data_IF_517305452748
#
_entry.id   IF_517305452748
#
_cell.length_a   1.000
_cell.length_b   1.000
_cell.length_c   1.000
_cell.angle_alpha   90.00
_cell.angle_beta   90.00
_cell.angle_gamma   90.00
#
_symmetry.space_group_name_H-M   'P 1'
#
loop_
_entity.id
_entity.type
_entity.pdbx_description
1 polymer ?
#
# COMPACT_ATOMS: atom_id res chain seq x y z
N UNK A 1 -13.25 -19.96 -1.96
CA UNK A 1 -12.55 -18.90 -2.43
C UNK A 1 -12.87 -18.23 -3.00
N UNK A 2 -12.22 -16.97 -3.86
CA UNK A 2 -12.60 -16.00 -4.34
C UNK A 2 -13.76 -15.64 -5.71
N UNK A 3 -14.10 -16.63 -6.34
CA UNK A 3 -15.43 -16.84 -6.95
C UNK A 3 -16.40 -17.04 -6.12
N UNK A 4 -16.47 -17.80 -5.42
CA UNK A 4 -17.78 -18.19 -4.55
C UNK A 4 -18.00 -17.07 -3.33
N UNK A 5 -17.15 -16.64 -2.94
CA UNK A 5 -17.45 -14.96 -1.99
C UNK A 5 -17.70 -14.01 -2.72
N UNK A 6 -17.60 -13.69 -4.07
CA UNK A 6 -18.02 -12.48 -5.09
C UNK A 6 -19.41 -12.97 -5.38
N UNK A 7 -19.71 -14.30 -5.52
CA UNK A 7 -20.89 -14.39 -6.29
C UNK A 7 -22.07 -14.71 -4.88
N UNK A 8 -21.85 -15.19 -4.00
CA UNK A 8 -22.83 -15.79 -2.28
C UNK A 8 -22.69 -14.13 -1.60
N UNK A 9 -21.66 -13.31 -1.44
CA UNK A 9 -21.45 -12.23 -0.41
C UNK A 9 -21.97 -10.88 -1.56
N UNK A 10 -22.71 -11.36 -2.83
CA UNK A 10 -23.17 -10.27 -3.24
C UNK A 10 -22.23 -9.15 -3.54
N UNK A 11 -20.93 -9.40 -3.79
CA UNK A 11 -20.24 -8.18 -4.07
C UNK A 11 -20.42 -8.10 -5.68
N UNK A 12 -19.25 -6.44 -5.76
CA UNK A 12 -18.91 -6.47 -7.22
C UNK A 12 -17.83 -6.89 -8.21
N UNK A 13 -18.22 -7.36 -9.07
CA UNK A 13 -17.57 -8.37 -10.28
C UNK A 13 -16.78 -6.58 -10.97
N UNK A 14 -15.41 -6.48 -10.50
CA UNK A 14 -14.57 -5.09 -10.67
C UNK A 14 -13.51 -6.09 -11.61
N UNK A 15 -13.03 -7.01 -11.95
CA UNK A 15 -11.65 -6.89 -13.07
C UNK A 15 -12.62 -7.71 -13.91
N UNK A 16 -11.62 -7.14 -15.40
CA UNK A 16 -12.08 -7.01 -16.66
C UNK A 16 -10.55 -7.35 -17.15
N UNK A 17 -10.74 -7.84 -18.48
CA UNK A 17 -10.08 -8.15 -19.78
C UNK A 17 -9.33 -6.26 -19.69
N UNK A 18 -8.14 -5.76 -19.92
CA UNK A 18 -7.60 -4.72 -20.10
C UNK A 18 -7.39 -4.02 -21.55
N UNK A 19 -7.78 -4.63 -22.38
CA UNK A 19 -7.82 -4.01 -23.80
C UNK A 19 -9.82 -3.71 -24.02
N UNK A 20 -9.77 -4.71 -24.41
CA UNK A 20 -11.64 -4.49 -24.71
C UNK A 20 -12.58 -4.11 -23.44
N UNK A 21 -12.04 -4.57 -22.14
CA UNK A 21 -13.24 -4.10 -20.72
C UNK A 21 -14.30 -4.87 -20.63
N UNK A 22 -13.99 -5.96 -21.39
CA UNK A 22 -15.26 -7.02 -21.40
C UNK A 22 -14.90 -7.60 -19.77
N UNK A 23 -16.17 -7.72 -18.44
CA UNK A 23 -16.04 -8.14 -17.61
C UNK A 23 -16.24 -9.53 -17.18
N UNK A 24 -14.74 -9.88 -16.34
CA UNK A 24 -14.75 -11.70 -15.96
C UNK A 24 -15.84 -12.32 -15.75
N UNK A 25 -16.75 -11.77 -15.29
CA UNK A 25 -18.22 -11.99 -14.89
C UNK A 25 -18.14 -12.70 -13.60
N UNK A 26 -16.83 -12.73 -12.80
CA UNK A 26 -16.76 -13.36 -11.46
C UNK A 26 -15.69 -12.82 -10.70
N UNK A 27 -15.21 -11.48 -11.21
CA UNK A 27 -13.99 -10.78 -10.53
C UNK A 27 -12.62 -12.15 -10.16
N UNK A 28 -12.57 -13.00 -11.12
CA UNK A 28 -10.77 -13.78 -10.98
C UNK A 28 -10.34 -13.39 -12.37
N UNK A 29 -8.90 -13.60 -12.24
CA UNK A 29 -8.21 -14.35 -11.32
C UNK A 29 -7.99 -13.42 -9.94
N UNK A 30 -7.86 -14.29 -8.63
CA UNK A 30 -7.42 -13.82 -7.72
C UNK A 30 -5.49 -13.24 -8.05
N UNK A 31 -5.16 -12.04 -7.57
CA UNK A 31 -3.30 -11.83 -7.26
C UNK A 31 -3.27 -12.84 -6.42
N UNK A 32 -2.25 -13.65 -6.22
CA UNK A 32 -1.42 -14.47 -4.94
C UNK A 32 -0.27 -14.56 -5.08
N UNK A 33 0.31 -14.21 -3.90
CA UNK A 33 1.85 -14.35 -3.63
C UNK A 33 2.21 -15.39 -2.78
N UNK A 34 3.23 -15.97 -2.77
CA UNK A 34 3.39 -17.16 -1.66
C UNK A 34 4.86 -17.10 -1.49
N UNK A 35 5.24 -17.12 0.05
CA UNK A 35 6.21 -16.76 0.75
C UNK A 35 6.57 -18.47 1.50
N UNK A 36 7.60 -18.92 0.68
CA UNK A 36 7.74 -20.62 1.52
C UNK A 36 8.52 -20.39 2.33
N UNK A 37 8.20 -20.78 3.30
CA UNK A 37 9.17 -20.68 4.89
C UNK A 37 9.20 -22.22 5.59
N UNK A 38 10.19 -22.10 6.86
CA UNK A 38 9.73 -23.33 7.17
C UNK A 38 9.07 -23.46 8.57
N UNK A 39 8.90 -24.82 8.41
CA UNK A 39 6.97 -25.19 9.03
C UNK A 39 6.46 -26.00 8.43
N UNK A 40 4.94 -26.18 8.90
CA UNK A 40 4.05 -27.09 8.97
C UNK A 40 2.23 -26.02 9.04
N UNK A 41 2.41 -24.91 9.13
CA UNK A 41 1.58 -24.54 9.19
C UNK A 41 0.83 -23.34 7.54
N UNK A 42 -0.19 -22.87 7.68
CA UNK A 42 -0.19 -22.47 6.43
C UNK A 42 -0.96 -20.76 7.29
N UNK A 43 -0.30 -19.81 7.29
CA UNK A 43 -0.60 -18.50 7.22
C UNK A 43 -1.19 -17.82 5.59
N UNK A 44 -2.13 -16.99 5.70
CA UNK A 44 -3.01 -16.61 4.99
C UNK A 44 -3.21 -14.91 4.93
N UNK A 45 -3.14 -14.62 4.48
CA UNK A 45 -3.07 -12.64 4.32
C UNK A 45 -4.27 -12.41 3.31
N UNK A 46 -5.61 -11.98 3.33
CA UNK A 46 -6.50 -11.57 2.60
C UNK A 46 -6.38 -10.21 2.71
N UNK A 47 -6.44 -9.60 1.22
CA UNK A 47 -6.34 -8.00 0.74
C UNK A 47 -7.03 -7.47 -0.12
N UNK A 48 -8.75 -7.11 -0.03
CA UNK A 48 -9.15 -6.35 -0.85
C UNK A 48 -8.93 -4.77 -1.03
N UNK A 49 -8.07 -5.15 -2.57
CA UNK A 49 -8.00 -3.51 -2.48
C UNK A 49 -8.90 -2.81 -3.70
N UNK A 50 -9.38 -1.81 -2.97
CA UNK A 50 -9.95 -0.81 -4.11
C UNK A 50 -8.94 -0.39 -5.42
N UNK A 51 -9.80 -0.40 -6.83
CA UNK A 51 -9.10 -0.12 -7.84
C UNK A 51 -8.79 1.66 -7.57
N UNK A 52 -9.55 2.09 -7.13
CA UNK A 52 -9.40 4.14 -6.75
C UNK A 52 -7.96 3.71 -6.14
N UNK A 53 -7.58 3.38 -5.05
CA UNK A 53 -6.84 3.14 -4.82
C UNK A 53 -5.17 2.69 -5.31
N UNK A 54 -5.66 1.89 -5.47
CA UNK A 54 -4.55 0.92 -6.48
C UNK A 54 -4.10 1.95 -7.22
N UNK A 55 -4.70 2.35 -8.04
CA UNK A 55 -4.52 3.14 -9.40
C UNK A 55 -3.11 4.64 -8.51
N UNK A 56 -3.26 4.94 -7.32
CA UNK A 56 -2.06 5.59 -6.71
C UNK A 56 -0.99 5.09 -6.61
N UNK A 57 -0.83 3.64 -6.59
CA UNK A 57 0.64 3.04 -6.12
C UNK A 57 1.66 3.47 -7.49
N UNK A 58 2.64 3.59 -6.84
CA UNK A 58 3.72 3.84 -8.05
C UNK A 58 5.13 3.37 -7.20
N UNK A 59 5.97 2.84 -8.22
CA UNK A 59 7.71 2.40 -7.85
C UNK A 59 8.37 2.89 -8.62
N UNK A 60 9.18 3.76 -8.02
CA UNK A 60 10.06 4.19 -8.54
C UNK A 60 11.57 4.20 -8.14
N UNK A 61 12.50 4.56 -9.37
CA UNK A 61 14.04 3.62 -8.82
C UNK A 61 14.37 5.46 -8.10
N UNK A 62 14.56 5.23 -7.21
CA UNK A 62 15.59 6.72 -6.79
C UNK A 62 17.31 6.30 -6.88
N UNK A 63 17.94 7.39 -7.04
CA UNK A 63 19.07 7.62 -6.79
C UNK A 63 20.07 7.20 -5.18
N UNK A 64 20.93 6.36 -5.25
CA UNK A 64 20.62 5.92 -4.26
C UNK A 64 21.67 6.98 -2.91
N UNK A 65 21.76 8.07 -3.68
CA UNK A 65 22.28 8.71 -2.47
C UNK A 65 21.09 9.68 -1.96
N UNK A 66 20.09 10.00 -2.82
CA UNK A 66 18.46 10.44 -2.13
C UNK A 66 18.62 9.67 -0.94
N UNK A 67 18.73 9.01 -0.64
CA UNK A 67 18.55 8.58 1.01
C UNK A 67 17.12 8.55 2.03
N UNK A 68 16.87 9.07 2.80
CA UNK A 68 15.53 9.43 3.28
C UNK A 68 15.55 11.29 3.17
N UNK A 69 16.25 11.79 2.44
CA UNK A 69 15.68 13.27 2.33
C UNK A 69 15.18 12.88 1.11
N UNK A 70 15.31 12.82 0.28
CA UNK A 70 14.96 12.22 -1.49
C UNK A 70 13.43 11.63 -1.11
N UNK A 71 13.41 10.70 -0.41
CA UNK A 71 12.22 9.70 0.29
C UNK A 71 10.82 10.88 0.86
N UNK A 72 11.43 11.78 1.42
CA UNK A 72 10.15 12.54 2.17
C UNK A 72 9.71 13.56 0.85
N UNK A 73 10.37 13.53 0.03
CA UNK A 73 9.72 14.56 -1.31
C UNK A 73 8.81 13.61 -2.31
N UNK A 74 9.69 12.73 -2.45
CA UNK A 74 8.35 11.60 -3.06
C UNK A 74 7.32 11.43 -2.37
N UNK A 75 7.35 11.17 -1.34
CA UNK A 75 6.18 10.39 -0.96
C UNK A 75 5.09 11.60 -0.70
N UNK A 76 5.85 12.87 -0.04
CA UNK A 76 4.75 14.35 -0.03
C UNK A 76 3.95 14.54 -1.49
N UNK A 77 4.90 14.27 -2.31
CA UNK A 77 4.33 14.33 -3.63
C UNK A 77 3.52 13.79 -4.11
N UNK A 78 3.69 12.37 -3.96
CA UNK A 78 2.85 11.28 -3.80
C UNK A 78 1.62 11.64 -3.11
N UNK A 79 1.34 11.89 -2.15
CA UNK A 79 0.22 11.96 -1.40
C UNK A 79 -0.29 13.21 -2.03
N UNK A 80 0.04 14.87 -2.49
CA UNK A 80 -0.82 15.36 -2.78
C UNK A 80 -1.05 15.32 -4.22
N UNK A 81 -0.15 14.63 -5.27
CA UNK A 81 -0.95 14.37 -6.69
C UNK A 81 -2.42 13.22 -6.50
N UNK A 82 -2.11 12.47 -5.26
CA UNK A 82 -2.93 11.88 -5.08
C UNK A 82 -4.33 12.34 -4.36
N UNK A 83 -4.45 13.28 -3.94
CA UNK A 83 -5.54 14.04 -3.06
C UNK A 83 -6.62 13.70 -2.88
N UNK A 84 -7.96 13.65 -3.03
CA UNK A 84 -9.35 13.26 -2.93
C UNK A 84 -9.23 11.91 -3.41
N UNK A 85 -8.49 11.58 -4.32
CA UNK A 85 -8.78 10.01 -5.92
C UNK A 85 -9.32 9.17 -4.51
N UNK A 86 -8.09 8.63 -3.33
CA UNK A 86 -7.70 7.44 -2.74
C UNK A 86 -8.44 7.64 -1.72
N UNK A 87 -9.88 8.19 -1.14
CA UNK A 87 -10.78 8.81 -0.29
C UNK A 87 -10.48 8.90 1.16
N UNK A 88 -9.20 9.62 1.11
CA UNK A 88 -8.71 9.63 2.73
C UNK A 88 -10.13 9.94 3.88
N UNK A 89 -9.91 10.01 5.05
CA UNK A 89 -8.36 9.15 5.19
C UNK A 89 -7.41 8.32 4.56
N UNK A 90 -6.11 8.20 4.90
CA UNK A 90 -5.17 7.11 3.93
C UNK A 90 -4.84 6.37 5.20
N UNK A 91 -4.12 5.31 4.93
CA UNK A 91 -3.42 4.38 5.22
C UNK A 91 -2.06 4.50 4.16
N UNK A 92 -0.93 4.95 4.56
CA UNK A 92 -0.13 5.31 3.63
C UNK A 92 0.92 4.47 3.89
N UNK A 93 1.14 3.52 2.85
CA UNK A 93 2.35 2.56 3.44
C UNK A 93 3.64 2.64 1.98
N UNK A 94 4.47 2.86 2.65
CA UNK A 94 5.38 2.73 1.01
C UNK A 94 6.38 1.48 1.42
N UNK A 95 7.27 1.02 0.86
CA UNK A 95 8.40 0.13 1.24
C UNK A 95 9.92 0.58 -0.01
N UNK A 96 10.61 0.78 0.93
CA UNK A 96 12.05 1.04 0.39
C UNK A 96 13.43 -0.43 0.35
N UNK A 97 13.95 -0.75 -0.66
CA UNK A 97 14.99 -1.31 -1.13
C UNK A 97 14.27 -2.51 -1.57
N UNK A 98 14.98 -3.57 -1.81
CA UNK A 98 15.00 -5.03 -2.50
C UNK A 98 14.86 -4.72 -4.02
N UNK A 99 14.54 -5.43 -4.93
CA UNK A 99 14.14 -5.58 -6.16
C UNK A 99 13.10 -4.69 -6.58
N UNK A 100 12.49 -4.21 -7.84
CA UNK A 100 11.54 -3.32 -8.18
C UNK A 100 9.98 -4.05 -8.02
N UNK A 101 10.45 -5.67 -8.72
CA UNK A 101 8.97 -6.27 -8.11
C UNK A 101 9.07 -6.47 -6.81
N UNK A 102 10.07 -6.71 -6.10
CA UNK A 102 9.87 -7.04 -4.07
C UNK A 102 9.15 -6.03 -3.60
N UNK A 103 9.85 -4.90 -4.09
CA UNK A 103 9.18 -3.57 -3.57
C UNK A 103 7.74 -3.48 -3.43
N UNK A 104 7.18 -3.73 -4.63
CA UNK A 104 6.00 -3.43 -4.73
C UNK A 104 5.01 -4.44 -3.67
N UNK A 105 5.61 -5.57 -3.79
CA UNK A 105 5.27 -6.63 -2.71
C UNK A 105 5.42 -6.69 -1.42
N UNK A 106 6.05 -6.12 -1.07
CA UNK A 106 6.78 -5.76 0.23
C UNK A 106 5.66 -4.56 0.92
N UNK A 107 5.53 -3.59 -0.24
CA UNK A 107 4.57 -2.25 0.47
C UNK A 107 3.10 -3.32 0.48
N UNK A 108 2.63 -4.29 -0.62
CA UNK A 108 1.56 -5.10 -0.65
C UNK A 108 1.33 -5.36 0.86
N UNK A 109 2.58 -6.32 1.51
CA UNK A 109 2.44 -6.52 2.88
C UNK A 109 2.41 -5.64 4.14
N UNK A 110 3.03 -4.42 3.51
CA UNK A 110 2.90 -3.17 4.65
C UNK A 110 1.37 -2.72 4.96
N UNK A 111 0.60 -3.17 3.90
CA UNK A 111 -0.90 -2.45 4.29
C UNK A 111 -2.06 -3.67 4.77
N UNK A 112 -1.16 -4.58 5.37
CA UNK A 112 -1.97 -5.65 6.25
C UNK A 112 -1.66 -5.64 7.33
N UNK A 113 -0.80 -4.41 7.56
CA UNK A 113 -0.07 -3.91 9.67
C UNK A 113 -1.57 -3.29 9.96
N UNK A 114 -2.03 -3.46 10.85
CA UNK A 114 -2.78 -2.60 11.87
C UNK A 114 -2.67 -1.56 11.77
N UNK A 115 -3.38 -0.76 12.20
CA UNK A 115 -3.75 1.15 12.26
C UNK A 115 -3.13 1.34 13.70
N UNK A 116 -3.05 1.20 14.38
CA UNK A 116 -2.51 1.05 15.54
C UNK A 116 -0.96 0.56 15.86
N UNK A 117 -0.87 -0.47 15.09
CA UNK A 117 0.38 -0.97 14.91
C UNK A 117 1.90 0.03 14.90
N UNK A 118 2.54 -0.41 15.56
CA UNK A 118 4.00 0.28 15.70
C UNK A 118 5.05 -0.15 14.97
N UNK A 119 5.93 0.15 14.03
CA UNK A 119 7.25 -0.42 13.32
C UNK A 119 8.50 -0.92 14.61
N UNK A 120 8.94 -1.93 14.58
CA UNK A 120 9.16 -3.04 15.76
C UNK A 120 10.71 -2.31 15.63
N UNK A 121 11.30 -1.63 14.67
CA UNK A 121 12.75 -0.88 14.65
C UNK A 121 12.28 0.45 15.24
N UNK A 122 12.95 1.05 16.33
CA UNK A 122 12.57 2.44 16.55
C UNK A 122 12.52 3.62 16.02
N UNK A 123 13.71 3.13 14.83
CA UNK A 123 14.50 4.32 14.08
C UNK A 123 13.23 4.43 13.02
N UNK A 124 12.86 3.54 12.66
CA UNK A 124 11.76 3.25 11.52
C UNK A 124 10.59 4.12 11.84
N UNK A 125 10.23 3.55 13.47
CA UNK A 125 8.72 4.01 13.84
C UNK A 125 9.28 5.58 14.30
N UNK A 126 10.12 6.03 14.54
CA UNK A 126 9.88 7.42 14.53
C UNK A 126 10.17 8.41 13.47
N UNK A 127 10.57 7.67 12.06
CA UNK A 127 10.19 8.18 10.61
C UNK A 127 8.66 8.07 10.77
N UNK A 128 7.91 6.85 10.41
CA UNK A 128 6.58 6.72 10.40
C UNK A 128 5.83 7.83 11.05
N UNK A 129 5.93 8.60 12.22
CA UNK A 129 5.55 9.66 12.82
C UNK A 129 5.59 10.65 12.25
N UNK A 130 6.67 10.72 11.48
CA UNK A 130 7.28 12.41 11.37
C UNK A 130 6.62 12.15 9.38
N UNK A 131 6.16 11.36 9.18
CA UNK A 131 6.32 11.21 7.73
C UNK A 131 4.16 11.12 8.32
N UNK A 132 3.87 10.99 8.73
CA UNK A 132 2.68 11.06 8.78
C UNK A 132 2.05 12.15 9.56
N UNK A 133 2.76 12.96 9.98
CA UNK A 133 2.59 14.57 10.42
C UNK A 133 2.60 15.27 9.00
N UNK A 134 3.82 15.17 8.23
CA UNK A 134 4.72 15.95 7.40
C UNK A 134 3.26 16.03 6.23
N UNK A 135 2.58 14.28 6.42
CA UNK A 135 1.35 14.45 5.14
C UNK A 135 0.12 15.03 5.41
N UNK A 136 0.20 15.26 6.82
CA UNK A 136 -1.28 15.76 7.39
C UNK A 136 -1.06 17.07 7.29
N UNK A 137 0.01 18.01 7.20
CA UNK A 137 0.50 19.09 7.05
C UNK A 137 0.49 19.74 5.64
N UNK A 138 0.22 18.51 4.73
CA UNK A 138 -0.40 18.87 3.35
C UNK A 138 -1.62 19.82 3.18
N UNK A 139 -2.33 19.31 4.53
CA UNK A 139 -3.91 19.74 4.29
C UNK A 139 -5.20 19.48 3.45
N UNK A 140 -4.82 18.46 2.60
CA UNK A 140 -5.87 18.04 2.06
C UNK A 140 -6.56 17.59 2.87
N UNK A 141 -7.00 16.60 3.82
CA UNK A 141 -7.93 16.65 4.77
C UNK A 141 -8.60 15.22 4.27
N UNK A 142 -9.94 14.75 4.98
CA UNK A 142 -10.83 13.99 4.47
C UNK A 142 -11.26 14.26 3.01
N UNK A 143 -11.09 13.01 2.85
CA UNK A 143 -12.21 13.72 1.35
C UNK A 143 -11.53 14.85 0.61
N UNK A 144 -10.69 14.86 0.63
CA UNK A 144 -9.87 16.37 0.07
C UNK A 144 -10.95 17.56 0.49
N UNK A 145 -11.34 17.49 1.14
CA UNK A 145 -12.03 19.17 1.89
C UNK A 145 -11.19 19.95 2.43
N UNK A 146 -10.12 19.40 2.55
CA UNK A 146 -9.34 20.29 3.57
C UNK A 146 -9.28 19.92 5.09
N UNK A 147 -8.82 20.02 6.15
CA UNK A 147 -8.47 19.64 7.17
C UNK A 147 -7.36 19.37 7.83
N UNK A 148 -6.99 18.25 8.94
CA UNK A 148 -6.16 17.79 9.61
C UNK A 148 -5.82 16.36 9.61
N UNK A 149 -6.54 15.85 8.60
CA UNK A 149 -6.86 14.13 8.89
C UNK A 149 -6.90 13.71 7.34
N UNK A 150 -5.82 14.05 6.53
CA UNK A 150 -5.19 13.42 5.34
C UNK A 150 -4.97 11.92 5.54
N UNK A 151 -4.28 11.35 6.58
CA UNK A 151 -4.07 10.20 6.77
C UNK A 151 -3.64 9.58 8.65
N UNK A 152 -4.39 8.74 8.03
CA UNK A 152 -4.32 7.91 9.86
C UNK A 152 -3.50 7.47 10.15
N UNK A 153 -2.15 6.62 9.26
CA UNK A 153 -1.04 6.28 9.87
C UNK A 153 0.11 6.14 8.33
N UNK A 154 1.25 5.89 8.92
CA UNK A 154 2.34 5.85 7.81
C UNK A 154 2.64 4.67 7.92
N UNK A 155 3.44 3.67 7.12
CA UNK A 155 3.74 1.94 7.30
C UNK A 155 5.08 1.99 6.59
N UNK A 156 6.53 1.96 7.48
CA UNK A 156 7.77 1.43 6.53
C UNK A 156 7.55 -0.10 6.56
N UNK A 157 7.60 -0.48 4.91
CA UNK A 157 9.07 -2.22 4.69
C UNK A 157 9.94 -1.58 4.44
N UNK A 158 11.13 -2.40 4.80
CA UNK A 158 12.36 -2.06 4.39
C UNK A 158 12.99 -3.81 4.31
N UNK A 159 13.60 -3.60 2.89
CA UNK A 159 14.69 -4.87 2.69
C UNK A 159 16.20 -4.36 2.06
N UNK A 160 17.44 -5.39 2.19
CA UNK A 160 18.35 -4.99 1.66
C UNK A 160 18.32 -4.68 0.10
N UNK A 161 19.54 -3.70 0.29
CA UNK A 161 19.33 -3.68 -1.48
C UNK A 161 20.74 -3.24 -2.25
N UNK A 162 20.90 -3.78 -3.08
CA UNK A 162 22.47 -3.41 -4.06
C UNK A 162 22.58 -1.83 -3.97
N UNK A 163 23.88 -1.89 -3.88
CA UNK A 163 24.60 -0.17 -3.84
C UNK A 163 24.42 0.51 -4.96
N UNK A 164 23.91 0.32 -6.08
CA UNK A 164 23.85 0.86 -6.98
C UNK A 164 22.24 1.40 -7.44
N UNK A 165 21.29 0.91 -6.30
CA UNK A 165 19.89 1.19 -6.41
C UNK A 165 19.51 1.03 -4.92
N UNK A 166 18.10 1.57 -5.58
CA UNK A 166 17.30 2.55 -4.66
C UNK A 166 15.53 2.09 -4.74
N UNK A 167 15.24 0.78 -5.34
CA UNK A 167 13.59 0.66 -5.15
C UNK A 167 13.03 1.75 -4.34
N UNK A 168 11.65 2.37 -4.86
CA UNK A 168 11.16 2.67 -3.49
C UNK A 168 9.20 2.48 -4.42
N UNK A 169 8.69 1.93 -3.47
CA UNK A 169 7.45 1.45 -3.92
C UNK A 169 6.40 2.40 -2.76
N UNK A 170 4.93 2.81 -3.20
CA UNK A 170 4.52 3.71 -2.19
C UNK A 170 2.89 2.69 -2.59
N UNK A 171 2.09 2.55 -1.49
CA UNK A 171 0.65 1.68 -1.99
C UNK A 171 -0.37 2.72 -0.70
N UNK A 172 -1.34 3.13 -1.49
CA UNK A 172 -2.20 3.85 -0.98
C UNK A 172 -3.75 2.70 -0.12
N UNK A 173 -3.99 2.40 0.96
CA UNK A 173 -5.29 1.78 1.31
C UNK A 173 -5.99 3.34 1.71
N UNK A 174 -7.61 3.10 1.26
CA UNK A 174 -8.16 4.65 1.40
C UNK A 174 -8.83 3.72 2.68
N UNK A 175 -10.37 4.63 2.64
CA UNK A 175 -11.01 4.42 3.89
C UNK A 175 -11.66 3.11 4.22
N UNK A 176 -12.02 2.08 2.98
CA UNK A 176 -12.21 1.17 2.60
C UNK A 176 -11.00 0.41 2.92
N UNK A 177 -10.31 0.38 4.48
CA UNK A 177 -9.52 -0.50 4.81
C UNK A 177 -9.74 -2.17 5.30
N UNK A 178 -9.66 -2.69 4.17
CA UNK A 178 -10.10 -4.38 4.34
C UNK A 178 -9.27 -5.63 3.88
N UNK A 179 -8.27 -6.21 5.29
CA UNK A 179 -7.60 -7.32 5.19
C UNK A 179 -7.95 -8.06 6.26
N UNK A 180 -7.79 -9.64 6.14
CA UNK A 180 -7.96 -10.39 7.19
C UNK A 180 -6.71 -11.28 6.88
N UNK A 181 -6.03 -11.91 8.00
CA UNK A 181 -4.99 -12.84 8.39
C UNK A 181 -5.93 -13.91 9.46
N UNK A 182 -5.25 -15.11 8.79
CA UNK A 182 -5.94 -16.20 9.17
C UNK A 182 -4.46 -17.42 9.28
N UNK A 183 -4.08 -17.88 10.58
CA UNK A 183 -3.52 -19.09 10.80
C UNK A 183 -4.05 -20.30 10.24
#
# INVERSE_FOLDING_TARGET
GGRKGYADGFLRKSSCDPMTRANSGDNTPAIIHFDVVPGDTLNISFLATGGGSENRSRVNMLDPYQCYQGLNYFILDRVDEAGPKPCPPLLFCFSIGGTVDNAAILTKKALLRELDDTHPDPETAAKEKELLQLVNDLGIGPMGLGGKTTCLAVKIAMAPVHIASLPLAVNIQCHSARHKEVT
#
